data_IF_170889718358
#
_entry.id   IF_170889718358
#
_cell.length_a   1.000
_cell.length_b   1.000
_cell.length_c   1.000
_cell.angle_alpha   90.00
_cell.angle_beta   90.00
_cell.angle_gamma   90.00
#
_symmetry.space_group_name_H-M   'P 1'
#
loop_
_entity.id
_entity.type
_entity.pdbx_description
1 polymer ?
#
# COMPACT_ATOMS: atom_id res chain seq x y z
N UNK A 1 15.41 -0.96 13.23
CA UNK A 1 15.52 -1.46 11.77
C UNK A 1 14.12 -2.17 11.56
N UNK A 2 13.76 -2.05 10.11
CA UNK A 2 12.91 -3.13 9.27
C UNK A 2 12.80 -4.07 9.30
N UNK A 3 12.09 -5.37 10.18
CA UNK A 3 12.14 -6.80 10.13
C UNK A 3 12.56 -7.42 8.66
N UNK A 4 13.09 -8.33 8.90
CA UNK A 4 13.56 -9.07 6.99
C UNK A 4 12.31 -9.04 6.63
N UNK A 5 12.11 -8.79 5.42
CA UNK A 5 10.60 -9.01 4.75
C UNK A 5 9.89 -10.49 4.73
N UNK A 6 10.96 -11.54 5.09
CA UNK A 6 10.32 -13.16 5.11
C UNK A 6 10.09 -13.25 7.18
N UNK A 7 10.93 -12.97 7.95
CA UNK A 7 10.21 -12.83 9.14
C UNK A 7 8.64 -12.20 8.91
N UNK A 8 8.53 -11.31 8.52
CA UNK A 8 6.69 -11.04 8.65
C UNK A 8 6.00 -12.05 7.73
N UNK A 9 6.88 -12.68 6.22
CA UNK A 9 6.28 -13.81 5.83
C UNK A 9 5.91 -15.28 6.90
N UNK A 10 6.66 -15.48 7.80
CA UNK A 10 6.90 -16.80 8.20
C UNK A 10 5.80 -16.14 9.29
N UNK A 11 5.38 -14.66 10.34
CA UNK A 11 4.15 -14.71 11.05
C UNK A 11 2.63 -14.78 10.64
N UNK A 12 2.85 -14.30 9.03
CA UNK A 12 1.55 -14.47 8.34
C UNK A 12 1.33 -15.91 7.64
N UNK A 13 2.70 -16.80 7.97
CA UNK A 13 2.48 -18.13 7.17
C UNK A 13 2.34 -17.74 5.02
N UNK A 14 2.50 -16.67 4.90
CA UNK A 14 1.93 -16.36 3.76
C UNK A 14 3.04 -15.28 2.91
N UNK A 15 3.37 -15.18 1.64
CA UNK A 15 3.77 -14.04 1.00
C UNK A 15 2.68 -12.69 0.78
N UNK A 16 2.81 -11.93 1.51
CA UNK A 16 1.77 -10.69 1.73
C UNK A 16 2.32 -10.06 0.01
N UNK A 17 3.57 -9.39 0.23
CA UNK A 17 3.84 -8.00 -1.01
C UNK A 17 4.05 -9.07 -2.32
N UNK A 18 4.34 -10.27 -2.88
CA UNK A 18 4.22 -10.60 -3.87
C UNK A 18 5.67 -10.23 -5.17
N UNK A 19 6.65 -9.34 -4.78
CA UNK A 19 7.07 -8.80 -5.01
C UNK A 19 8.20 -9.81 -5.70
N UNK A 20 9.18 -10.24 -4.87
CA UNK A 20 9.73 -11.76 -4.94
C UNK A 20 9.85 -12.94 -4.57
N UNK A 21 9.86 -13.50 -5.97
CA UNK A 21 9.58 -15.16 -5.53
C UNK A 21 10.06 -15.59 -4.08
N UNK A 22 9.41 -16.30 -3.43
CA UNK A 22 10.78 -16.93 -2.40
C UNK A 22 11.32 -18.09 -3.07
N UNK A 23 12.56 -18.12 -2.46
CA UNK A 23 13.84 -19.27 -2.64
C UNK A 23 12.68 -20.89 -2.42
N UNK A 24 13.05 -21.92 -2.58
CA UNK A 24 12.98 -23.32 -2.64
C UNK A 24 12.74 -23.51 -0.76
N UNK A 25 13.74 -23.02 -0.71
CA UNK A 25 13.91 -23.03 0.98
C UNK A 25 12.87 -22.28 1.79
N UNK A 26 12.39 -21.32 1.43
CA UNK A 26 11.50 -20.10 1.75
C UNK A 26 10.08 -20.59 1.80
N UNK A 27 9.95 -21.18 0.54
CA UNK A 27 8.75 -21.92 0.35
C UNK A 27 8.38 -23.16 1.03
N UNK A 28 9.54 -23.82 1.51
CA UNK A 28 9.33 -25.47 2.44
C UNK A 28 8.93 -24.77 3.73
N UNK A 29 9.42 -23.86 3.97
CA UNK A 29 9.51 -23.36 5.97
C UNK A 29 7.75 -22.97 6.24
N UNK A 30 7.46 -21.92 4.72
CA UNK A 30 6.04 -21.43 5.02
C UNK A 30 4.70 -22.53 4.66
N UNK A 31 5.31 -23.43 3.80
CA UNK A 31 4.37 -24.66 3.67
C UNK A 31 3.81 -25.62 5.07
N UNK A 32 5.54 -25.80 5.42
CA UNK A 32 5.30 -26.58 7.14
C UNK A 32 4.99 -26.05 8.08
N UNK A 33 4.43 -24.08 8.43
CA UNK A 33 3.69 -23.22 8.57
C UNK A 33 2.06 -23.16 8.70
N UNK A 34 1.53 -23.27 7.35
CA UNK A 34 0.50 -23.89 7.01
C UNK A 34 -0.13 -25.15 7.53
N UNK A 35 0.56 -26.07 7.09
CA UNK A 35 0.36 -27.27 7.93
C UNK A 35 0.23 -27.89 9.83
N UNK A 36 0.66 -26.32 10.34
CA UNK A 36 0.29 -26.48 11.72
C UNK A 36 -0.48 -25.21 11.99
N UNK A 37 -1.18 -24.68 11.22
CA UNK A 37 -2.18 -23.49 11.41
C UNK A 37 -3.39 -24.22 10.75
N UNK A 38 -3.50 -25.58 10.25
CA UNK A 38 -4.71 -26.01 9.75
C UNK A 38 -5.99 -26.57 10.94
N UNK A 39 -5.40 -25.80 12.28
CA UNK A 39 -6.48 -26.31 13.23
C UNK A 39 -7.93 -25.17 12.96
N UNK A 40 -9.24 -25.78 13.35
CA UNK A 40 -10.35 -25.00 12.98
C UNK A 40 -10.09 -23.54 13.78
N UNK A 41 -10.12 -22.58 12.94
CA UNK A 41 -9.60 -21.32 12.93
C UNK A 41 -11.18 -20.21 13.37
N UNK A 42 -11.22 -19.85 14.63
CA UNK A 42 -12.16 -19.11 15.21
C UNK A 42 -12.47 -17.58 13.90
N UNK A 43 -13.60 -17.03 13.62
CA UNK A 43 -14.12 -16.33 13.18
C UNK A 43 -13.34 -14.91 13.54
N UNK A 44 -12.96 -14.58 14.77
CA UNK A 44 -11.99 -13.30 14.98
C UNK A 44 -10.34 -13.75 14.46
N UNK A 45 -10.26 -15.04 14.46
CA UNK A 45 -8.80 -15.39 14.26
C UNK A 45 -9.05 -15.15 12.64
N UNK A 46 -9.79 -15.14 11.74
CA UNK A 46 -10.12 -14.91 10.55
C UNK A 46 -9.69 -13.44 10.38
N UNK A 47 -10.62 -12.80 11.10
CA UNK A 47 -10.34 -11.36 10.84
C UNK A 47 -8.99 -10.87 11.27
N UNK A 48 -8.35 -11.23 12.47
CA UNK A 48 -7.30 -10.86 12.73
C UNK A 48 -5.99 -10.75 11.89
N UNK A 49 -6.16 -12.20 11.12
CA UNK A 49 -5.09 -12.34 9.81
C UNK A 49 -5.51 -11.58 8.65
N UNK A 50 -7.03 -10.72 8.39
CA UNK A 50 -7.13 -10.27 7.40
C UNK A 50 -6.63 -8.72 7.62
N UNK A 51 -6.77 -8.94 8.82
CA UNK A 51 -6.15 -7.56 9.07
C UNK A 51 -4.68 -6.98 9.16
N UNK A 52 -4.38 -8.18 9.48
CA UNK A 52 -3.06 -7.93 10.24
C UNK A 52 -2.36 -8.64 8.32
N UNK A 53 -2.48 -9.23 7.53
CA UNK A 53 -1.83 -8.87 6.04
C UNK A 53 -2.58 -7.47 5.17
N UNK A 54 -3.55 -6.79 5.60
CA UNK A 54 -4.06 -5.56 4.55
C UNK A 54 -2.45 -4.74 5.95
N UNK A 55 -2.40 -4.91 7.28
CA UNK A 55 -1.67 -3.82 7.83
C UNK A 55 -0.27 -3.58 7.05
N UNK A 56 0.32 -5.16 6.60
CA UNK A 56 1.79 -4.86 6.22
C UNK A 56 1.68 -4.94 4.92
N UNK A 57 0.71 -4.63 4.49
CA UNK A 57 0.47 -4.65 2.82
C UNK A 57 1.17 -3.10 2.41
N UNK A 58 -0.14 -2.13 3.31
CA UNK A 58 0.31 -0.71 3.29
C UNK A 58 1.18 -0.49 4.34
N UNK A 59 2.26 -1.39 4.82
CA UNK A 59 3.37 -0.47 4.78
C UNK A 59 3.64 -0.40 6.21
N UNK A 60 3.04 -1.88 6.98
CA UNK A 60 2.89 -1.76 8.28
C UNK A 60 2.14 -0.66 9.58
N UNK A 61 0.82 -0.70 8.77
CA UNK A 61 0.22 0.53 9.79
C UNK A 61 -0.54 0.03 10.53
N UNK A 62 -0.61 0.85 12.56
CA UNK A 62 -1.03 0.04 13.39
C UNK A 62 -2.60 -0.15 13.31
N UNK A 63 -2.97 -1.24 13.69
CA UNK A 63 -3.88 -2.07 13.92
C UNK A 63 -5.04 -1.05 14.39
N UNK A 64 -4.25 -0.87 15.19
CA UNK A 64 -5.58 0.74 16.05
C UNK A 64 -5.98 1.76 15.22
N UNK A 65 -5.06 2.31 14.47
CA UNK A 65 -6.00 3.26 13.01
C UNK A 65 -6.79 2.61 11.70
N UNK A 66 -6.24 1.17 11.59
CA UNK A 66 -7.22 0.44 10.85
C UNK A 66 -8.92 0.47 11.47
N UNK A 67 -8.64 -0.20 12.57
CA UNK A 67 -9.30 -0.03 13.63
C UNK A 67 -10.67 0.94 13.54
N UNK A 68 -10.03 2.39 13.86
CA UNK A 68 -10.51 3.77 14.44
C UNK A 68 -10.96 4.49 12.69
N UNK A 69 -10.23 4.09 11.64
CA UNK A 69 -11.43 4.60 11.07
C UNK A 69 -12.72 3.44 10.72
N UNK A 70 -12.89 2.50 11.32
CA UNK A 70 -14.08 1.84 11.33
C UNK A 70 -15.50 3.32 11.77
N UNK A 71 -15.50 4.43 12.08
CA UNK A 71 -16.48 5.80 12.82
C UNK A 71 -17.02 6.31 11.68
N UNK A 72 -17.09 7.06 10.75
CA UNK A 72 -17.54 7.92 9.61
C UNK A 72 -18.90 8.12 8.81
N UNK A 73 -18.93 6.63 8.25
CA UNK A 73 -20.31 6.59 7.57
C UNK A 73 -20.89 5.50 7.39
N UNK A 74 -22.48 5.38 7.62
CA UNK A 74 -23.01 4.71 8.09
C UNK A 74 -23.59 3.60 6.60
N UNK A 75 -23.04 4.00 5.31
CA UNK A 75 -23.97 3.29 4.49
C UNK A 75 -23.15 1.88 3.67
N UNK A 76 -21.19 2.40 3.92
CA UNK A 76 -20.65 1.07 3.57
C UNK A 76 -19.49 1.02 4.44
N UNK A 77 -19.14 0.85 5.75
CA UNK A 77 -18.04 1.21 6.72
C UNK A 77 -16.82 0.35 6.07
N UNK A 78 -16.79 -1.00 5.93
CA UNK A 78 -15.57 -2.11 5.15
C UNK A 78 -14.91 -0.94 3.82
N UNK A 79 -15.87 -0.88 2.80
CA UNK A 79 -14.65 0.31 1.75
C UNK A 79 -14.59 1.61 2.15
N UNK A 80 -15.31 2.09 3.29
CA UNK A 80 -14.84 3.69 3.39
C UNK A 80 -13.38 3.96 4.34
N UNK A 81 -12.74 2.99 5.10
CA UNK A 81 -11.55 2.24 5.81
C UNK A 81 -10.63 2.08 4.60
N UNK A 82 -10.72 1.53 3.57
CA UNK A 82 -10.01 0.95 2.58
C UNK A 82 -9.82 1.97 1.21
N UNK A 83 -10.81 2.62 1.15
CA UNK A 83 -11.00 3.84 0.32
C UNK A 83 -9.91 5.30 1.50
N UNK A 84 -10.08 5.40 2.62
CA UNK A 84 -9.20 6.11 3.73
C UNK A 84 -7.93 5.74 3.06
N UNK A 85 -7.36 4.74 3.80
CA UNK A 85 -5.55 4.31 3.38
C UNK A 85 -5.58 4.20 1.94
N UNK A 86 -6.44 4.00 0.91
CA UNK A 86 -5.94 4.29 -0.48
C UNK A 86 -5.65 5.30 -0.69
N UNK A 87 -6.35 6.53 -0.41
CA UNK A 87 -5.74 8.12 -0.50
C UNK A 87 -4.63 8.52 0.46
N UNK A 88 -3.92 7.72 0.87
CA UNK A 88 -2.64 8.26 1.65
C UNK A 88 -1.53 8.99 0.53
N UNK A 89 -0.92 9.63 0.70
CA UNK A 89 0.28 10.09 -0.21
C UNK A 89 1.64 9.00 -0.21
N UNK A 90 1.44 8.36 1.01
CA UNK A 90 2.36 7.19 1.00
C UNK A 90 2.46 6.31 -0.39
N UNK A 91 0.64 5.86 -0.18
CA UNK A 91 -0.10 4.52 -1.49
C UNK A 91 0.45 5.53 -2.57
N UNK A 92 -0.69 6.67 -2.87
CA UNK A 92 -0.55 6.90 -4.20
C UNK A 92 0.88 6.47 -4.93
N UNK A 93 1.78 7.10 -4.55
CA UNK A 93 2.86 7.27 -5.13
C UNK A 93 3.50 5.88 -5.01
N UNK A 94 2.87 4.75 -4.70
CA UNK A 94 3.30 3.49 -5.37
C UNK A 94 2.25 3.11 -5.92
N UNK A 95 1.00 3.64 -6.08
CA UNK A 95 0.02 3.61 -7.33
C UNK A 95 0.35 4.11 -8.54
N UNK A 96 1.57 5.12 -8.56
CA UNK A 96 1.62 5.97 -9.65
C UNK A 96 3.02 5.54 -10.11
N UNK A 97 4.02 4.38 -9.79
CA UNK A 97 4.76 3.90 -9.72
C UNK A 97 6.00 5.30 -9.63
N UNK A 98 6.05 6.03 -8.92
CA UNK A 98 6.67 6.78 -7.86
C UNK A 98 8.10 6.34 -8.03
N UNK A 99 7.54 5.55 -6.47
CA UNK A 99 8.06 4.40 -5.85
C UNK A 99 7.71 3.23 -5.74
N UNK A 100 8.82 2.24 -5.67
CA UNK A 100 8.58 0.54 -5.76
C UNK A 100 7.89 0.21 -4.80
N UNK A 101 8.25 0.63 -3.35
CA UNK A 101 7.89 0.39 -1.64
C UNK A 101 7.14 1.50 -0.76
N UNK A 102 6.44 1.26 -0.29
CA UNK A 102 5.73 2.09 0.80
C UNK A 102 6.71 2.69 1.75
N UNK A 103 7.91 2.19 1.75
CA UNK A 103 8.79 2.21 2.89
C UNK A 103 9.13 3.57 1.94
N UNK A 104 10.41 3.21 0.87
CA UNK A 104 10.50 4.42 0.12
C UNK A 104 10.15 5.43 -0.30
N UNK A 105 8.51 5.44 -0.02
CA UNK A 105 7.65 6.53 -0.80
C UNK A 105 7.28 7.19 0.75
N UNK A 106 7.39 6.87 1.76
CA UNK A 106 7.66 6.99 3.62
C UNK A 106 8.63 8.43 3.10
N UNK A 107 10.06 7.34 2.98
CA UNK A 107 11.35 8.25 3.14
C UNK A 107 11.33 9.11 2.39
N UNK A 108 10.80 9.43 0.98
CA UNK A 108 10.55 10.52 0.01
C UNK A 108 10.06 11.80 0.64
N UNK A 109 9.23 11.33 1.29
CA UNK A 109 8.04 12.04 1.87
C UNK A 109 8.71 12.91 3.30
N UNK A 110 8.74 11.95 4.08
CA UNK A 110 10.10 12.51 5.27
C UNK A 110 11.48 13.71 5.00
N UNK A 111 11.60 13.34 4.01
CA UNK A 111 12.66 14.25 2.83
C UNK A 111 12.35 15.50 2.64
N UNK A 112 11.00 15.28 2.52
CA UNK A 112 10.31 16.96 1.85
C UNK A 112 10.50 16.83 0.46
N UNK A 113 10.75 15.36 0.07
CA UNK A 113 10.74 15.86 -1.87
C UNK A 113 9.57 15.61 -2.32
N UNK A 114 8.44 15.64 -1.67
CA UNK A 114 6.95 15.50 -2.42
C UNK A 114 6.22 16.68 -2.26
N UNK A 115 6.06 17.22 -3.13
CA UNK A 115 4.87 18.34 -2.86
C UNK A 115 3.52 18.24 -3.25
N UNK A 116 2.57 19.02 -2.88
CA UNK A 116 1.00 18.58 -2.84
C UNK A 116 0.44 20.28 -2.49
N UNK A 117 -0.36 20.45 -3.61
CA UNK A 117 -0.56 22.00 -4.24
C UNK A 117 0.44 23.10 -4.02
N UNK A 118 1.46 22.35 -4.58
CA UNK A 118 2.71 23.26 -4.47
C UNK A 118 3.62 23.65 -3.06
N UNK A 119 2.80 23.28 -1.80
CA UNK A 119 3.50 23.21 -0.41
C UNK A 119 4.21 21.52 -0.42
N UNK A 120 5.05 21.89 0.47
CA UNK A 120 6.13 20.43 0.77
C UNK A 120 5.52 19.76 1.97
N UNK A 121 5.04 18.52 1.69
CA UNK A 121 4.64 17.70 2.63
C UNK A 121 5.53 17.06 3.36
N UNK A 122 5.54 16.71 4.55
CA UNK A 122 6.59 15.91 5.10
C UNK A 122 5.90 14.44 5.67
N UNK A 123 4.35 14.16 5.91
CA UNK A 123 4.03 13.33 6.45
C UNK A 123 3.29 12.28 5.60
N UNK A 124 4.14 11.26 5.64
CA UNK A 124 3.21 10.07 5.02
C UNK A 124 1.91 9.75 4.88
N UNK A 125 1.66 9.74 6.04
CA UNK A 125 -0.28 9.80 6.39
C UNK A 125 -1.05 10.77 5.61
N UNK A 126 -0.45 11.41 5.35
CA UNK A 126 -1.45 12.73 4.67
C UNK A 126 -2.42 12.13 3.74
N UNK A 127 -3.38 12.84 4.09
CA UNK A 127 -5.35 12.26 2.83
C UNK A 127 -4.84 13.62 2.61
N UNK A 128 -4.97 12.75 0.67
CA UNK A 128 -5.31 13.82 -0.33
C UNK A 128 -6.18 13.43 -0.42
N UNK A 129 -7.29 14.96 -1.14
CA UNK A 129 -8.49 15.55 -1.42
C UNK A 129 -8.51 15.19 -3.00
N UNK A 130 -9.96 15.03 -3.68
CA UNK A 130 -9.82 15.50 -4.92
C UNK A 130 -9.96 16.72 -5.40
N UNK A 131 -9.24 16.59 -6.36
CA UNK A 131 -8.39 18.38 -6.78
C UNK A 131 -7.01 18.51 -6.39
N UNK A 132 -6.46 17.30 -5.50
CA UNK A 132 -4.98 17.74 -5.27
C UNK A 132 -4.27 17.66 -6.42
N UNK A 133 -2.98 18.48 -6.37
CA UNK A 133 -2.02 18.16 -7.17
C UNK A 133 -0.86 17.71 -6.77
N UNK A 134 -0.09 16.64 -7.07
CA UNK A 134 0.89 15.94 -6.14
C UNK A 134 2.51 16.32 -7.22
N UNK A 135 3.18 16.69 -6.73
CA UNK A 135 4.51 17.19 -8.09
C UNK A 135 5.51 16.98 -6.86
N UNK A 136 6.65 16.44 -7.78
CA UNK A 136 7.88 16.42 -6.93
C UNK A 136 8.69 17.47 -6.60
N UNK A 137 10.19 17.60 -5.87
CA UNK A 137 10.84 18.61 -6.28
C UNK A 137 11.57 18.53 -7.62
N UNK A 138 12.17 19.48 -7.61
CA UNK A 138 12.73 19.82 -9.01
C UNK A 138 14.42 19.20 -9.13
N UNK A 139 14.93 19.45 -8.31
CA UNK A 139 16.41 18.79 -7.27
C UNK A 139 16.40 17.33 -7.67
N UNK A 140 15.04 16.76 -7.23
CA UNK A 140 15.04 15.59 -7.30
C UNK A 140 14.19 15.05 -8.18
N UNK A 141 13.75 15.40 -9.34
CA UNK A 141 12.81 15.00 -10.18
C UNK A 141 13.59 13.99 -11.28
N UNK A 142 14.98 14.22 -11.76
CA UNK A 142 15.85 13.55 -12.29
C UNK A 142 15.95 12.28 -11.87
N UNK A 143 16.24 12.04 -10.51
CA UNK A 143 16.33 10.69 -10.14
C UNK A 143 15.69 9.85 -9.99
N UNK A 144 14.02 10.39 -10.12
CA UNK A 144 12.85 9.38 -10.12
C UNK A 144 12.57 9.52 -11.34
N UNK A 145 13.02 10.24 -12.47
CA UNK A 145 12.75 9.83 -13.69
C UNK A 145 13.70 8.75 -14.22
N UNK A 146 15.01 8.76 -13.90
CA UNK A 146 15.74 7.70 -13.96
C UNK A 146 15.31 6.06 -13.60
N UNK A 147 14.58 6.26 -12.82
CA UNK A 147 13.89 4.73 -11.68
C UNK A 147 12.11 4.72 -12.36
N UNK A 148 12.19 4.98 -13.04
CA UNK A 148 10.33 5.16 -13.25
C UNK A 148 10.30 3.81 -14.04
N UNK A 149 11.17 3.64 -15.14
CA UNK A 149 11.04 2.73 -16.42
C UNK A 149 11.69 1.41 -15.20
N UNK A 150 12.27 1.24 -14.93
CA UNK A 150 12.32 0.09 -13.72
C UNK A 150 11.49 -0.56 -12.87
N UNK A 151 10.66 1.12 -12.54
CA UNK A 151 9.53 1.00 -11.44
C UNK A 151 8.37 -0.23 -12.68
N UNK A 152 7.96 0.58 -13.46
CA UNK A 152 7.23 -0.44 -14.30
C UNK A 152 7.37 -1.80 -13.98
N UNK A 153 8.71 -1.99 -14.37
CA UNK A 153 8.76 -3.62 -14.80
C UNK A 153 9.30 -4.22 -13.73
N UNK A 154 9.59 -3.73 -12.98
CA UNK A 154 9.68 -4.44 -11.43
C UNK A 154 8.63 -4.87 -10.71
N UNK A 155 7.49 -3.68 -10.53
CA UNK A 155 6.25 -3.51 -9.92
C UNK A 155 4.95 -4.44 -10.50
N UNK A 156 4.87 -5.68 -10.06
CA UNK A 156 4.40 -7.14 -10.24
C UNK A 156 3.07 -6.46 -10.09
N UNK A 157 2.66 -5.86 -8.62
CA UNK A 157 1.07 -5.94 -7.99
C UNK A 157 0.82 -4.82 -8.46
N UNK A 158 1.11 -3.51 -8.73
CA UNK A 158 0.14 -2.50 -9.18
C UNK A 158 0.54 -2.25 -10.73
N UNK A 159 0.65 -2.84 -11.90
CA UNK A 159 0.91 -2.76 -13.22
C UNK A 159 -0.44 -2.22 -13.68
N UNK A 160 -1.62 -1.81 -13.19
CA UNK A 160 -3.01 -0.61 -13.78
C UNK A 160 -2.93 0.33 -12.74
N UNK A 161 -2.58 1.23 -13.41
CA UNK A 161 -3.08 2.91 -12.83
C UNK A 161 -4.57 2.83 -12.03
N UNK A 162 -4.76 3.24 -11.19
CA UNK A 162 -5.90 3.34 -10.54
C UNK A 162 -6.85 4.31 -11.51
N UNK A 163 -7.94 4.28 -11.94
CA UNK A 163 -8.52 5.64 -12.15
C UNK A 163 -9.11 6.68 -11.89
N UNK A 164 -9.15 6.51 -10.53
CA UNK A 164 -9.07 7.89 -9.69
C UNK A 164 -8.30 8.94 -9.74
N UNK A 165 -6.71 8.73 -10.42
CA UNK A 165 -5.94 9.25 -10.33
C UNK A 165 -5.56 9.63 -12.10
N UNK A 166 -5.02 10.87 -11.97
CA UNK A 166 -4.40 11.06 -13.67
C UNK A 166 -3.06 11.42 -13.55
N UNK A 167 -2.26 10.98 -14.16
CA UNK A 167 -0.40 11.26 -14.37
C UNK A 167 0.02 11.49 -15.38
N UNK A 168 0.62 12.58 -15.65
CA UNK A 168 2.17 12.86 -16.71
C UNK A 168 3.63 12.00 -16.03
N UNK A 169 3.57 11.33 -16.50
CA UNK A 169 5.00 10.77 -16.84
C UNK A 169 6.01 11.47 -16.90
N UNK A 170 5.77 12.64 -18.19
CA UNK A 170 6.83 13.16 -18.65
C UNK A 170 7.43 14.08 -17.59
N UNK A 171 5.85 14.81 -16.58
CA UNK A 171 6.30 16.11 -15.76
C UNK A 171 6.38 15.80 -14.21
N UNK A 172 6.26 14.23 -14.52
CA UNK A 172 6.20 13.53 -12.91
C UNK A 172 5.00 14.12 -12.11
N UNK A 173 3.99 14.89 -12.66
CA UNK A 173 2.78 15.78 -11.98
C UNK A 173 1.76 14.79 -11.98
N UNK A 174 0.52 14.83 -10.65
CA UNK A 174 -0.46 13.74 -10.63
C UNK A 174 -1.58 14.34 -9.89
N UNK A 175 -2.75 14.45 -10.69
CA UNK A 175 -4.23 14.60 -10.25
C UNK A 175 -4.53 13.87 -9.54
N UNK A 176 -5.58 13.92 -8.14
CA UNK A 176 -6.96 13.37 -7.69
C UNK A 176 -8.16 13.69 -8.61
N UNK A 177 -7.97 13.17 -9.69
CA UNK A 177 -9.62 13.16 -10.01
C UNK A 177 -10.89 13.39 -8.80
N UNK A 178 -11.16 12.14 -8.29
CA UNK A 178 -12.39 11.95 -7.67
C UNK A 178 -12.33 10.80 -6.34
N UNK A 179 -12.60 10.79 -5.55
CA UNK A 179 -12.52 9.46 -4.61
C UNK A 179 -12.65 8.30 -5.17
N UNK A 180 -11.49 7.01 -4.69
CA UNK A 180 -11.89 6.15 -4.91
C UNK A 180 -12.91 5.14 -4.78
N UNK A 181 -13.48 4.53 -5.70
CA UNK A 181 -14.96 3.79 -5.59
C UNK A 181 -15.29 2.51 -6.00
N UNK A 182 -13.39 1.99 -6.05
CA UNK A 182 -13.56 0.44 -5.62
C UNK A 182 -11.76 0.26 -5.89
N UNK A 183 -11.01 -0.58 -5.08
CA UNK A 183 -10.31 -1.25 -4.82
C UNK A 183 -9.65 -1.93 -5.60
N UNK A 184 -8.38 -2.32 -6.50
CA UNK A 184 -7.80 -3.53 -6.93
C UNK A 184 -7.18 -4.10 -5.80
N UNK A 185 -7.03 -5.37 -5.49
CA UNK A 185 -5.95 -5.86 -4.88
C UNK A 185 -5.30 -6.99 -6.01
N UNK A 186 -4.13 -7.32 -6.05
CA UNK A 186 -3.46 -8.33 -6.83
C UNK A 186 -3.50 -9.47 -5.96
N UNK A 187 -4.61 -9.76 -4.67
CA UNK A 187 -4.44 -11.31 -4.06
C UNK A 187 -6.22 -10.90 -4.02
N UNK A 188 -6.87 -12.05 -4.15
CA UNK A 188 -8.13 -12.16 -3.26
C UNK A 188 -8.21 -11.94 -1.54
N UNK A 189 -8.64 -11.05 -1.13
CA UNK A 189 -8.95 -10.63 -0.01
C UNK A 189 -10.38 -10.72 0.42
N UNK A 190 -10.52 -11.60 1.26
CA UNK A 190 -11.87 -11.68 1.75
C UNK A 190 -12.47 -10.24 2.79
N UNK A 191 -12.76 -9.43 1.86
CA UNK A 191 -13.40 -8.15 2.84
C UNK A 191 -14.64 -8.41 3.95
N UNK A 192 -15.32 -9.35 3.64
CA UNK A 192 -16.39 -9.95 4.58
C UNK A 192 -16.27 -10.22 5.46
N UNK A 193 -14.83 -10.61 6.00
CA UNK A 193 -14.62 -10.57 7.34
C UNK A 193 -13.76 -10.09 8.15
N UNK A 194 -14.32 -8.04 7.57
CA UNK A 194 -13.64 -7.13 8.47
C UNK A 194 -14.80 -6.50 8.86
N UNK A 195 -15.89 -7.17 9.75
CA UNK A 195 -16.69 -6.54 10.25
C UNK A 195 -16.66 -5.72 11.68
#
# INVERSE_FOLDING_TARGET
MPASRFKTCRQISENVWQTKKLTQKQKAIILKLQKKTNKKQSDFSKELQTIQKLSLFYGKLPIKKMRRSKTQTYLDKKNSLLFDIERRLDVILVRLNFCLTIFQARQLISHKKICVNSKMVNIPGFQLSKGDLISIQDNFLYFIRSKIRQNFQSNRIWRIKPTHLEVNYKTLKAVVLYEPQQIQFPYSIDLDLLD
#
